data_IF_674213306844
#
_entry.id   IF_674213306844
#
_cell.length_a   1.000
_cell.length_b   1.000
_cell.length_c   1.000
_cell.angle_alpha   90.00
_cell.angle_beta   90.00
_cell.angle_gamma   90.00
#
_symmetry.space_group_name_H-M   'P 1'
#
loop_
_entity.id
_entity.type
_entity.pdbx_description
1 polymer ?
#
# COMPACT_ATOMS: atom_id res chain seq x y z
N UNK A 1 -2.81 15.41 3.69
CA UNK A 1 -3.44 14.04 2.64
C UNK A 1 -3.26 14.35 1.13
N UNK A 2 -3.09 15.63 0.51
CA UNK A 2 -2.38 16.21 -0.44
C UNK A 2 -1.96 14.75 -1.40
N UNK A 3 -0.52 14.92 -1.03
CA UNK A 3 0.64 13.72 -1.29
C UNK A 3 0.17 12.69 -1.15
N UNK A 4 -0.24 12.20 -0.26
CA UNK A 4 -1.45 10.57 0.15
C UNK A 4 -1.99 10.19 -0.93
N UNK A 5 -2.78 11.46 -1.16
CA UNK A 5 -3.57 11.18 -2.93
C UNK A 5 -3.01 11.00 -3.59
N UNK A 6 -1.89 11.51 -4.48
CA UNK A 6 -1.05 11.57 -5.56
C UNK A 6 -0.12 10.03 -5.45
N UNK A 7 0.38 9.41 -4.17
CA UNK A 7 0.98 8.48 -4.11
C UNK A 7 -0.26 7.48 -4.22
N UNK A 8 -1.07 7.73 -4.09
CA UNK A 8 -2.26 6.00 -4.30
C UNK A 8 -2.45 6.32 -4.94
N UNK A 9 -3.05 7.38 -5.87
CA UNK A 9 -3.08 6.95 -7.74
C UNK A 9 -2.07 6.59 -8.58
N UNK A 10 -0.34 6.99 -8.07
CA UNK A 10 0.48 6.34 -8.64
C UNK A 10 0.23 4.91 -8.55
N UNK A 11 0.49 4.48 -6.54
CA UNK A 11 0.03 2.78 -6.59
C UNK A 11 -0.75 1.90 -6.84
N UNK A 12 -2.32 2.74 -7.27
CA UNK A 12 -3.62 1.75 -7.86
C UNK A 12 -3.33 1.83 -9.04
N UNK A 13 -2.54 2.50 -9.79
CA UNK A 13 -2.08 2.27 -11.00
C UNK A 13 -0.98 1.61 -11.85
N UNK A 14 -0.61 1.30 -10.75
CA UNK A 14 0.61 0.51 -11.01
C UNK A 14 0.47 -0.78 -11.61
N UNK A 15 -0.08 -1.62 -10.88
CA UNK A 15 -0.69 -3.13 -11.44
C UNK A 15 -1.28 -3.30 -13.04
N UNK A 16 -2.38 -2.02 -13.65
CA UNK A 16 -3.34 -1.75 -14.38
C UNK A 16 -2.25 -0.87 -15.31
N UNK A 17 -1.35 -0.12 -15.48
CA UNK A 17 -0.85 0.82 -16.43
C UNK A 17 -0.72 0.32 -17.36
N UNK A 18 -0.31 -0.88 -17.74
CA UNK A 18 -0.09 -1.74 -19.29
C UNK A 18 -1.42 -2.08 -19.81
N UNK A 19 -2.33 -2.31 -19.00
CA UNK A 19 -3.93 -3.04 -19.54
C UNK A 19 -4.85 -2.13 -19.46
N UNK A 20 -5.03 -0.90 -19.65
CA UNK A 20 -6.42 0.06 -19.21
C UNK A 20 -6.38 1.19 -20.00
N UNK A 21 -7.68 1.79 -20.71
CA UNK A 21 -7.60 2.96 -21.31
C UNK A 21 -6.90 4.18 -20.32
N UNK A 22 -6.57 5.09 -20.86
CA UNK A 22 -6.25 6.56 -20.35
C UNK A 22 -7.47 7.25 -19.62
N UNK A 23 -8.68 6.98 -19.99
CA UNK A 23 -10.01 7.20 -18.96
C UNK A 23 -10.05 6.29 -18.10
N UNK A 24 -9.94 5.03 -18.01
CA UNK A 24 -9.70 3.88 -17.03
C UNK A 24 -8.75 4.65 -15.95
N UNK A 25 -7.86 4.80 -16.35
CA UNK A 25 -6.15 5.43 -15.54
C UNK A 25 -6.76 6.38 -15.08
N UNK A 26 -7.66 7.58 -15.01
CA UNK A 26 -8.35 9.10 -14.46
C UNK A 26 -8.89 8.26 -13.47
N UNK A 27 -10.15 7.53 -13.76
CA UNK A 27 -11.07 6.96 -12.70
C UNK A 27 -10.31 6.37 -12.07
N UNK A 28 -9.22 5.10 -12.02
CA UNK A 28 -8.45 4.22 -10.42
C UNK A 28 -8.32 5.48 -9.90
N UNK A 29 -7.48 6.13 -10.45
CA UNK A 29 -6.49 7.32 -9.69
C UNK A 29 -7.06 8.37 -8.95
N UNK A 30 -8.59 8.79 -9.56
CA UNK A 30 -9.50 9.50 -8.50
C UNK A 30 -10.09 8.59 -7.40
N UNK A 31 -10.79 7.21 -7.84
CA UNK A 31 -11.07 6.70 -6.78
C UNK A 31 -10.36 6.27 -5.45
N UNK A 32 -8.56 5.89 -6.12
CA UNK A 32 -7.44 5.53 -4.99
C UNK A 32 -7.32 6.98 -4.44
N UNK A 33 -7.32 8.48 -5.00
CA UNK A 33 -7.27 9.54 -4.04
C UNK A 33 -8.37 9.79 -2.94
N UNK A 34 -9.55 8.75 -2.91
CA UNK A 34 -10.37 9.46 -1.99
C UNK A 34 -10.39 7.91 -0.94
N UNK A 35 -9.78 6.95 -1.53
CA UNK A 35 -10.11 5.26 -1.03
C UNK A 35 -8.52 5.61 0.15
N UNK A 36 -7.20 6.52 0.09
CA UNK A 36 -6.80 6.48 1.01
C UNK A 36 -7.01 7.12 2.17
N UNK A 37 -8.33 8.15 2.11
CA UNK A 37 -8.68 9.17 2.95
C UNK A 37 -9.06 8.09 4.14
N UNK A 38 -9.98 7.30 2.87
CA UNK A 38 -11.34 6.79 4.32
C UNK A 38 -10.07 5.51 5.23
N UNK A 39 -9.52 4.85 4.09
CA UNK A 39 -8.67 3.83 4.98
C UNK A 39 -7.50 4.70 5.90
N UNK A 40 -6.84 5.72 5.79
CA UNK A 40 -6.27 6.01 7.15
C UNK A 40 -7.52 6.30 8.14
N UNK A 41 -7.99 6.67 7.93
CA UNK A 41 -9.28 7.30 9.04
C UNK A 41 -9.88 5.79 9.47
N UNK A 42 -9.97 4.81 8.88
CA UNK A 42 -9.97 3.24 9.16
C UNK A 42 -9.11 3.10 10.28
N UNK A 43 -8.05 2.77 9.46
CA UNK A 43 -6.42 2.13 10.48
C UNK A 43 -6.73 3.14 11.89
N UNK A 44 -6.64 4.61 12.05
CA UNK A 44 -6.43 5.49 13.16
C UNK A 44 -7.94 4.96 13.80
N UNK A 45 -8.75 4.30 13.82
CA UNK A 45 -9.60 4.17 14.46
C UNK A 45 -9.63 2.93 15.33
N UNK A 46 -8.88 1.71 14.19
CA UNK A 46 -8.62 0.58 15.26
C UNK A 46 -7.13 0.87 15.75
N UNK A 47 -6.97 2.03 16.28
CA UNK A 47 -5.27 2.32 16.77
C UNK A 47 -4.40 1.68 16.25
N UNK A 48 -4.45 1.21 14.87
CA UNK A 48 -2.98 0.73 13.88
C UNK A 48 -2.57 2.07 13.96
N UNK A 49 -1.08 2.05 14.92
CA UNK A 49 0.21 3.32 14.17
C UNK A 49 0.68 3.43 13.36
N UNK A 50 0.41 3.64 11.95
CA UNK A 50 0.63 4.07 10.63
C UNK A 50 1.55 5.50 10.47
N UNK A 51 2.19 6.03 11.02
CA UNK A 51 2.79 7.39 11.41
C UNK A 51 3.01 8.12 9.50
N UNK A 52 2.89 7.48 8.58
CA UNK A 52 2.47 7.87 7.52
C UNK A 52 1.73 7.80 6.42
N UNK A 53 1.04 6.70 6.39
CA UNK A 53 0.04 6.18 6.31
C UNK A 53 0.28 5.16 5.05
N UNK A 54 1.34 4.49 5.35
CA UNK A 54 2.23 3.53 4.10
C UNK A 54 1.08 2.21 4.13
N UNK A 55 0.54 1.78 4.86
CA UNK A 55 -0.77 0.87 4.97
C UNK A 55 -1.77 1.47 3.77
N UNK A 56 -2.43 2.59 4.22
CA UNK A 56 -3.31 3.03 3.04
C UNK A 56 -2.93 3.17 1.76
N UNK A 57 -1.69 3.83 1.31
CA UNK A 57 -1.19 3.93 0.32
C UNK A 57 -0.76 2.76 -0.47
N UNK A 58 -0.18 2.20 0.20
CA UNK A 58 0.79 0.98 -0.54
C UNK A 58 -0.12 -0.43 -0.58
N UNK A 59 -0.92 -0.98 0.85
CA UNK A 59 -1.66 -1.82 1.34
C UNK A 59 -2.61 -2.14 0.17
N UNK A 60 -3.99 -0.73 0.64
CA UNK A 60 -5.39 -0.80 0.54
C UNK A 60 -5.16 -0.18 -1.04
N UNK A 61 -4.21 0.68 -1.37
CA UNK A 61 -4.43 0.70 -2.85
C UNK A 61 -4.10 -0.21 -3.77
N UNK A 62 -2.85 -0.93 -3.59
CA UNK A 62 -1.97 -1.48 -4.30
C UNK A 62 -3.29 -3.06 -4.38
N UNK A 63 -3.85 -3.36 -3.52
CA UNK A 63 -4.85 -4.31 -3.49
C UNK A 63 -6.05 -3.68 -4.55
N UNK A 64 -6.63 -2.47 -4.41
CA UNK A 64 -7.40 -2.22 -5.19
C UNK A 64 -7.25 -1.91 -6.42
N UNK A 65 -5.70 -1.21 -6.59
CA UNK A 65 -5.35 -1.19 -8.30
C UNK A 65 -4.84 -2.73 -8.55
N UNK A 66 -4.61 -3.79 -8.23
CA UNK A 66 -4.56 -5.55 -8.67
C UNK A 66 -5.71 -5.68 -9.37
N UNK A 67 -7.10 -5.41 -8.52
CA UNK A 67 -8.40 -5.76 -8.67
C UNK A 67 -8.59 -4.69 -9.64
N UNK A 68 -8.05 -3.79 -10.21
CA UNK A 68 -8.66 -3.20 -11.25
C UNK A 68 -8.22 -3.54 -12.63
N UNK A 69 -7.37 -4.04 -12.03
CA UNK A 69 -6.52 -5.35 -13.75
C UNK A 69 -7.60 -5.85 -14.21
N UNK A 70 -8.41 -7.05 -13.43
CA UNK A 70 -9.16 -7.65 -13.07
C UNK A 70 -10.59 -7.32 -13.61
N UNK A 71 -10.84 -5.93 -13.08
CA UNK A 71 -12.23 -5.07 -13.37
C UNK A 71 -12.50 -4.63 -14.66
N UNK A 72 -11.06 -3.73 -15.33
CA UNK A 72 -11.30 -2.94 -15.97
C UNK A 72 -10.33 -3.12 -17.18
N UNK A 73 -9.61 -4.13 -17.28
CA UNK A 73 -8.58 -4.83 -18.41
C UNK A 73 -9.29 -4.35 -19.17
N UNK A 74 -8.61 -3.69 -20.73
CA UNK A 74 -8.60 -3.93 -21.96
C UNK A 74 -8.58 -5.01 -22.39
N UNK A 75 -9.27 -5.76 -23.22
CA UNK A 75 -9.47 -7.00 -23.79
C UNK A 75 -7.78 -6.72 -25.15
N UNK A 76 -8.16 -5.77 -25.86
CA UNK A 76 -7.51 -5.51 -26.89
C UNK A 76 -5.92 -5.47 -26.24
N UNK A 77 -5.63 -4.84 -25.27
CA UNK A 77 -4.50 -4.26 -24.98
C UNK A 77 -3.26 -5.37 -24.24
N UNK A 78 -4.75 -5.90 -23.44
CA UNK A 78 -4.52 -7.30 -22.51
C UNK A 78 -3.68 -8.09 -23.32
N UNK A 79 -4.46 -8.63 -25.01
CA UNK A 79 -4.38 -10.00 -25.91
C UNK A 79 -3.48 -8.94 -27.25
N UNK A 80 -2.56 -7.90 -26.86
CA UNK A 80 -1.39 -7.17 -27.61
C UNK A 80 0.11 -7.36 -26.14
N UNK A 81 -0.36 -7.60 -25.01
CA UNK A 81 0.71 -7.12 -23.98
C UNK A 81 1.01 -8.47 -23.90
N UNK A 82 0.04 -9.43 -23.42
CA UNK A 82 0.17 -10.97 -22.62
C UNK A 82 0.25 -12.19 -24.00
N UNK A 83 1.63 -12.42 -23.91
CA UNK A 83 2.15 -13.28 -24.89
C UNK A 83 2.13 -14.68 -24.40
N UNK A 84 1.04 -15.48 -25.63
CA UNK A 84 0.97 -17.29 -24.91
C UNK A 84 0.22 -17.39 -24.38
N UNK A 85 -0.84 -16.40 -23.97
CA UNK A 85 -2.39 -16.45 -23.28
C UNK A 85 -3.34 -15.82 -23.77
N UNK A 86 -4.81 -16.69 -23.98
CA UNK A 86 -5.80 -15.34 -24.15
C UNK A 86 -6.67 -15.49 -23.25
N UNK A 87 -6.57 -13.59 -23.01
CA UNK A 87 -7.17 -13.32 -21.91
C UNK A 87 -8.30 -12.59 -22.57
N UNK A 88 -9.33 -12.75 -22.06
CA UNK A 88 -10.70 -12.09 -22.26
C UNK A 88 -11.22 -10.81 -22.20
N UNK A 89 -10.24 -10.18 -21.10
CA UNK A 89 -10.04 -8.65 -20.62
C UNK A 89 -10.64 -8.67 -19.11
N UNK A 90 -10.69 -7.35 -18.84
CA UNK A 90 -11.62 -7.47 -17.10
C UNK A 90 -13.19 -7.67 -17.62
N UNK A 91 -13.83 -7.92 -16.11
CA UNK A 91 -14.82 -8.45 -16.02
C UNK A 91 -16.41 -7.55 -16.77
N UNK A 92 -16.05 -5.69 -16.04
CA UNK A 92 -16.49 -4.79 -16.74
C UNK A 92 -16.41 -4.77 -18.23
N UNK A 93 -15.26 -5.07 -19.13
CA UNK A 93 -15.35 -4.93 -19.92
C UNK A 93 -15.71 -5.97 -21.21
N UNK A 94 -15.03 -7.14 -20.44
CA UNK A 94 -15.62 -8.59 -21.15
C UNK A 94 -16.46 -9.51 -21.00
N UNK A 95 -17.10 -8.89 -19.57
CA UNK A 95 -18.10 -9.97 -18.88
C UNK A 95 -17.96 -11.28 -18.35
N UNK A 96 -16.29 -11.30 -18.16
CA UNK A 96 -15.96 -12.44 -18.12
C UNK A 96 -15.00 -12.57 -16.67
N UNK A 97 -15.36 -13.12 -15.85
CA UNK A 97 -14.36 -12.93 -14.85
C UNK A 97 -13.41 -13.74 -13.63
N UNK A 98 -12.67 -14.27 -14.69
CA UNK A 98 -11.29 -14.98 -15.05
C UNK A 98 -10.63 -14.28 -14.63
N UNK A 99 -10.62 -13.28 -15.25
CA UNK A 99 -8.78 -12.23 -14.46
C UNK A 99 -9.23 -11.71 -13.79
N UNK A 100 -10.63 -11.00 -13.20
CA UNK A 100 -10.53 -11.12 -11.74
C UNK A 100 -10.31 -11.89 -10.76
N UNK A 101 -10.91 -12.86 -10.84
CA UNK A 101 -10.45 -14.14 -9.53
C UNK A 101 -8.79 -14.59 -9.72
N UNK A 102 -8.34 -14.60 -10.97
CA UNK A 102 -6.78 -14.44 -11.24
C UNK A 102 -6.14 -13.81 -10.56
N UNK A 103 -6.55 -12.59 -10.57
CA UNK A 103 -6.04 -10.86 -9.84
C UNK A 103 -6.27 -11.35 -7.98
N UNK A 104 -7.41 -12.17 -7.59
CA UNK A 104 -7.87 -11.95 -5.90
C UNK A 104 -6.56 -13.44 -5.20
N UNK A 105 -6.46 -14.54 -6.48
CA UNK A 105 -5.54 -15.29 -6.36
C UNK A 105 -4.40 -14.72 -6.12
N UNK A 106 -4.12 -13.84 -7.09
CA UNK A 106 -2.41 -13.25 -6.72
C UNK A 106 -2.26 -12.67 -5.76
N UNK A 107 -3.66 -11.56 -5.05
CA UNK A 107 -3.67 -11.19 -3.47
C UNK A 107 -3.03 -11.66 -2.44
N UNK A 108 -4.37 -12.82 -2.42
CA UNK A 108 -4.26 -13.84 -1.73
C UNK A 108 -2.91 -14.53 -1.42
N UNK A 109 -1.97 -15.07 -2.18
CA UNK A 109 -1.37 -15.17 -2.51
C UNK A 109 0.20 -14.64 -2.33
N UNK A 110 0.06 -13.50 -2.43
CA UNK A 110 0.78 -12.53 -1.85
C UNK A 110 0.96 -12.24 -0.55
N UNK A 111 -0.29 -11.95 -0.17
CA UNK A 111 -0.71 -11.75 1.02
C UNK A 111 -0.14 -12.74 2.31
N UNK A 112 -0.66 -13.89 1.75
CA UNK A 112 0.22 -15.38 2.96
C UNK A 112 1.20 -15.35 2.46
N UNK A 113 2.06 -15.62 1.51
CA UNK A 113 3.86 -15.23 1.29
C UNK A 113 4.76 -14.21 2.49
N UNK A 114 3.99 -12.67 1.81
CA UNK A 114 4.59 -11.49 2.66
C UNK A 114 4.23 -11.92 4.13
N UNK A 115 2.91 -11.92 4.77
CA UNK A 115 2.66 -12.26 6.40
C UNK A 115 3.22 -13.69 7.28
N UNK A 116 3.79 -14.59 6.45
CA UNK A 116 4.45 -15.44 7.06
C UNK A 116 5.96 -15.33 6.93
N UNK A 117 6.28 -14.78 5.78
CA UNK A 117 8.05 -14.66 5.48
C UNK A 117 8.08 -13.11 6.42
N UNK A 118 7.63 -12.39 6.72
CA UNK A 118 7.66 -11.11 7.62
C UNK A 118 7.88 -10.85 9.07
N UNK A 119 6.67 -12.60 8.86
CA UNK A 119 6.72 -12.59 10.65
C UNK A 119 7.76 -13.40 11.15
N UNK A 120 7.93 -14.20 10.32
CA UNK A 120 9.14 -15.01 10.74
C UNK A 120 10.85 -14.40 11.06
N UNK A 121 10.79 -13.50 9.41
CA UNK A 121 11.95 -12.12 9.74
C UNK A 121 11.73 -11.27 10.83
N UNK A 122 10.62 -10.88 11.17
CA UNK A 122 10.63 -10.53 12.50
C UNK A 122 10.71 -11.10 13.48
N UNK A 123 10.24 -12.31 13.81
CA UNK A 123 10.84 -12.94 15.18
C UNK A 123 12.27 -13.15 15.18
N UNK A 124 12.54 -13.49 14.10
CA UNK A 124 14.38 -13.70 14.26
C UNK A 124 15.39 -12.80 14.69
N UNK A 125 15.00 -11.07 13.88
CA UNK A 125 15.27 -10.09 14.60
C UNK A 125 15.01 -9.92 15.99
N UNK A 126 14.04 -10.15 16.36
CA UNK A 126 13.87 -9.67 17.83
C UNK A 126 14.53 -10.48 18.32
N UNK A 127 15.06 -12.02 18.22
CA UNK A 127 15.74 -12.43 18.96
C UNK A 127 17.04 -12.11 19.26
N UNK A 128 17.69 -11.41 17.98
CA UNK A 128 19.35 -11.34 17.65
C UNK A 128 19.51 -9.50 18.22
N UNK A 129 18.63 -8.70 17.78
CA UNK A 129 19.27 -7.34 18.17
C UNK A 129 17.76 -6.52 18.53
N UNK A 130 16.33 -6.75 18.81
CA UNK A 130 15.25 -6.34 19.42
C UNK A 130 14.67 -5.36 17.80
N UNK A 131 13.14 -5.22 18.18
CA UNK A 131 12.86 -4.76 17.08
C UNK A 131 12.74 -3.38 16.94
N UNK A 132 12.60 -2.90 18.59
CA UNK A 132 12.32 -1.59 18.49
C UNK A 132 13.21 -0.86 19.84
N UNK A 133 13.57 0.36 20.18
CA UNK A 133 14.49 1.14 21.05
C UNK A 133 13.67 1.01 21.98
N UNK A 134 14.32 1.32 23.07
CA UNK A 134 13.76 1.30 24.86
C UNK A 134 12.85 2.64 24.78
N UNK A 135 11.64 2.41 25.64
CA UNK A 135 10.81 3.78 25.87
C UNK A 135 11.58 4.68 26.20
N UNK A 136 12.67 4.50 27.28
CA UNK A 136 13.55 6.05 27.55
C UNK A 136 13.74 6.63 26.43
N UNK A 137 14.88 6.19 25.37
CA UNK A 137 15.26 6.71 24.23
C UNK A 137 14.10 6.79 23.10
N UNK A 138 12.86 6.07 23.00
CA UNK A 138 12.06 6.75 22.02
C UNK A 138 11.43 8.23 22.57
N UNK A 139 10.96 8.26 23.98
CA UNK A 139 11.04 9.42 24.43
C UNK A 139 11.57 10.50 24.71
N UNK A 140 13.54 10.31 24.36
CA UNK A 140 13.95 11.26 24.14
C UNK A 140 14.69 11.57 23.05
N UNK A 141 13.99 11.15 22.05
CA UNK A 141 13.74 11.05 20.59
C UNK A 141 14.92 10.35 19.91
N UNK A 142 15.19 9.57 18.69
CA UNK A 142 16.17 8.47 18.16
C UNK A 142 17.26 9.83 17.44
N UNK A 143 17.11 10.89 17.57
CA UNK A 143 18.24 11.47 17.11
C UNK A 143 19.43 11.84 17.65
N UNK A 144 18.60 11.79 18.90
CA UNK A 144 20.09 12.94 20.24
C UNK A 144 20.83 10.80 20.14
N UNK A 145 20.47 9.64 20.84
CA UNK A 145 20.30 8.29 20.70
C UNK A 145 21.66 7.97 19.81
N UNK A 146 21.28 8.01 18.61
CA UNK A 146 21.54 7.20 17.13
C UNK A 146 22.63 8.43 16.31
N UNK A 147 21.72 9.55 16.55
CA UNK A 147 22.73 10.68 15.43
C UNK A 147 23.75 11.69 16.62
N UNK A 148 23.60 11.82 17.52
CA UNK A 148 24.57 12.24 18.77
C UNK A 148 24.09 14.21 18.47
N UNK A 149 22.78 14.19 17.55
CA UNK A 149 22.40 15.79 17.52
C UNK A 149 21.01 15.88 18.03
N UNK A 150 20.36 17.20 17.87
CA UNK A 150 19.52 17.57 18.12
C UNK A 150 19.04 18.19 16.83
N UNK A 151 17.85 17.61 15.85
CA UNK A 151 17.40 17.86 14.56
C UNK A 151 16.92 19.78 14.89
N UNK A 152 16.09 19.99 15.95
CA UNK A 152 15.70 21.40 16.02
C UNK A 152 15.92 22.05 17.31
N UNK A 153 17.34 22.94 17.64
CA UNK A 153 17.41 23.27 18.57
C UNK A 153 16.46 24.74 19.07
N UNK A 154 16.35 24.66 20.42
CA UNK A 154 15.17 25.55 21.24
C UNK A 154 13.75 25.61 21.51
N UNK A 155 13.42 24.29 21.04
CA UNK A 155 11.95 23.71 20.82
C UNK A 155 11.96 23.71 22.46
N UNK A 156 11.02 23.72 22.88
CA UNK A 156 11.00 23.13 24.14
C UNK A 156 9.62 21.70 24.01
N UNK A 157 10.11 20.76 23.89
CA UNK A 157 10.16 19.07 24.05
C UNK A 157 8.62 19.24 25.08
N UNK A 158 7.67 19.52 24.72
CA UNK A 158 6.22 19.20 25.73
C UNK A 158 5.81 18.12 26.31
N UNK A 159 6.20 17.34 27.46
CA UNK A 159 6.48 16.37 27.98
C UNK A 159 4.71 15.80 27.83
N UNK A 160 4.42 14.80 27.51
CA UNK A 160 2.68 14.37 26.97
C UNK A 160 1.87 14.34 28.35
N UNK A 161 1.15 15.16 28.53
CA UNK A 161 -0.02 14.58 29.58
C UNK A 161 -0.81 13.78 29.16
N UNK A 162 -0.14 12.80 29.98
CA UNK A 162 -1.07 11.57 30.07
C UNK A 162 -1.33 10.83 28.70
#
# INVERSE_FOLDING_TARGET
MTLNGCLAGLVAITAPCAFVSVEWSAVIGAIAGVLVVVSVLAFDRVRIDDPVGATSVHLVNGIFGTLCVGLFGDPTLMQERVVGYSLKGGLLLSGDPGQLLVQIQGILATAAYVVVVTAIMWAVIRTICGLRVSQAEELEGLDVGEHGNEAYYGFVMQSPSH
#
